data_IF_698197180862
#
_entry.id   IF_698197180862
#
_cell.length_a   1.000
_cell.length_b   1.000
_cell.length_c   1.000
_cell.angle_alpha   90.00
_cell.angle_beta   90.00
_cell.angle_gamma   90.00
#
_symmetry.space_group_name_H-M   'P 1'
#
loop_
_entity.id
_entity.type
_entity.pdbx_description
1 polymer ?
#
# COMPACT_ATOMS: atom_id res chain seq x y z
N UNK A 1 3.51 0.72 -13.68
CA UNK A 1 5.24 1.01 -14.24
C UNK A 1 6.09 1.31 -13.28
N UNK A 2 5.68 2.28 -12.41
CA UNK A 2 6.84 3.03 -11.70
C UNK A 2 7.73 2.24 -10.75
N UNK A 3 6.58 1.40 -9.97
CA UNK A 3 7.04 0.65 -9.12
C UNK A 3 7.66 -0.90 -9.18
N UNK A 4 7.69 -1.03 -10.54
CA UNK A 4 8.22 -2.12 -11.29
C UNK A 4 9.60 -1.72 -11.48
N UNK A 5 9.75 -0.48 -11.75
CA UNK A 5 11.23 0.07 -11.93
C UNK A 5 12.38 0.35 -11.00
N UNK A 6 11.56 0.41 -9.59
CA UNK A 6 12.16 0.79 -8.61
C UNK A 6 12.31 -0.86 -7.77
N UNK A 7 11.56 -1.66 -8.30
CA UNK A 7 11.89 -3.33 -8.09
C UNK A 7 13.35 -3.97 -9.00
N UNK A 8 13.31 -3.56 -10.44
CA UNK A 8 14.53 -3.85 -10.97
C UNK A 8 15.27 -3.30 -10.74
N UNK A 9 15.64 -2.06 -10.43
CA UNK A 9 16.06 -1.42 -9.61
C UNK A 9 17.07 -1.67 -8.56
N UNK A 10 16.90 -2.67 -7.76
CA UNK A 10 16.21 -2.99 -6.34
C UNK A 10 16.72 -2.09 -5.10
N UNK A 11 15.73 -1.07 -5.57
CA UNK A 11 15.17 0.20 -4.38
C UNK A 11 13.98 -0.63 -3.62
N UNK A 12 13.41 -1.10 -4.47
CA UNK A 12 11.75 -1.56 -3.74
C UNK A 12 11.89 -3.33 -3.58
N UNK A 13 11.01 -3.61 -2.45
CA UNK A 13 11.06 -5.60 -2.62
C UNK A 13 9.79 -5.41 -3.73
N UNK A 14 9.60 -7.26 -3.94
CA UNK A 14 8.26 -7.43 -4.48
C UNK A 14 6.70 -6.94 -3.62
N UNK A 15 7.14 -7.01 -2.29
CA UNK A 15 6.02 -6.88 -1.31
C UNK A 15 6.19 -5.34 -1.02
N UNK A 16 6.69 -4.69 -1.45
CA UNK A 16 6.34 -2.99 -1.56
C UNK A 16 5.87 -2.52 -3.02
N UNK A 17 5.73 -3.53 -3.88
CA UNK A 17 4.75 -3.47 -5.35
C UNK A 17 3.37 -3.98 -4.62
N UNK A 18 3.58 -4.94 -4.03
CA UNK A 18 1.72 -4.86 -3.32
C UNK A 18 1.38 -3.75 -2.51
N UNK A 19 1.83 -2.95 -1.52
CA UNK A 19 1.83 -2.03 -1.16
C UNK A 19 1.42 -0.85 -1.58
N UNK A 20 2.11 -0.62 -2.78
CA UNK A 20 1.97 0.65 -3.93
C UNK A 20 0.80 0.02 -4.63
N UNK A 21 0.53 -0.84 -4.90
CA UNK A 21 -0.59 -1.44 -5.55
C UNK A 21 -2.07 -0.78 -4.95
N UNK A 22 -2.23 -1.04 -3.54
CA UNK A 22 -3.21 -0.49 -2.68
C UNK A 22 -3.46 0.90 -2.54
N UNK A 23 -2.31 1.68 -2.56
CA UNK A 23 -1.77 2.99 -2.53
C UNK A 23 -2.33 3.49 -3.62
N UNK A 24 -1.57 3.08 -4.56
CA UNK A 24 -2.65 3.87 -5.96
C UNK A 24 -3.70 3.36 -6.23
N UNK A 25 -4.46 2.72 -6.04
CA UNK A 25 -6.22 2.97 -6.00
C UNK A 25 -6.65 3.62 -4.98
N UNK A 26 -6.08 3.72 -3.77
CA UNK A 26 -6.78 5.01 -2.98
C UNK A 26 -6.99 6.00 -3.43
N UNK A 27 -5.63 6.25 -3.90
CA UNK A 27 -5.24 7.72 -4.28
C UNK A 27 -6.00 8.08 -6.04
N UNK A 28 -6.29 7.12 -6.61
CA UNK A 28 -7.14 7.21 -7.98
C UNK A 28 -8.65 7.22 -7.70
N UNK A 29 -9.12 6.75 -6.54
CA UNK A 29 -10.42 7.40 -6.05
C UNK A 29 -11.16 5.98 -6.52
N UNK A 30 -10.12 4.85 -6.14
CA UNK A 30 -11.03 3.41 -6.54
C UNK A 30 -11.75 2.95 -7.76
N UNK A 31 -12.88 2.80 -7.94
CA UNK A 31 -13.31 2.15 -9.32
C UNK A 31 -14.19 3.14 -9.36
N UNK A 32 -14.24 4.41 -9.89
CA UNK A 32 -14.55 5.47 -10.11
C UNK A 32 -14.61 5.65 -11.82
N UNK A 33 -15.28 5.62 -12.39
CA UNK A 33 -15.53 5.18 -13.83
C UNK A 33 -15.21 6.88 -14.36
N UNK A 34 -15.28 8.17 -14.09
CA UNK A 34 -14.83 8.73 -14.49
C UNK A 34 -14.76 9.84 -13.35
N UNK A 35 -14.06 11.10 -13.45
CA UNK A 35 -13.28 12.11 -12.62
C UNK A 35 -14.68 12.69 -11.85
N UNK A 36 -14.97 12.50 -10.75
CA UNK A 36 -15.96 12.94 -9.76
C UNK A 36 -15.64 13.69 -8.73
N UNK A 37 -16.39 14.84 -7.83
CA UNK A 37 -16.45 14.71 -6.60
C UNK A 37 -16.63 13.58 -5.60
N UNK A 38 -15.99 13.63 -4.89
CA UNK A 38 -16.22 12.42 -3.83
C UNK A 38 -16.13 13.15 -2.34
N UNK A 39 -17.18 12.75 -1.53
CA UNK A 39 -16.96 13.12 -0.06
C UNK A 39 -15.54 12.83 0.41
N UNK A 40 -14.92 13.13 1.81
CA UNK A 40 -13.85 12.56 2.44
C UNK A 40 -14.17 11.19 2.44
N UNK A 41 -15.45 11.25 3.53
CA UNK A 41 -15.63 9.41 3.62
C UNK A 41 -15.51 8.21 3.25
N UNK A 42 -15.53 8.85 1.57
CA UNK A 42 -15.15 7.54 0.34
C UNK A 42 -14.33 7.22 0.79
N UNK A 43 -12.77 8.84 0.67
CA UNK A 43 -11.35 8.28 0.63
C UNK A 43 -11.09 6.94 1.77
N UNK A 44 -11.48 7.94 3.17
CA UNK A 44 -11.28 7.22 4.59
C UNK A 44 -11.52 6.15 3.94
N UNK A 45 -13.04 4.93 3.60
CA UNK A 45 -13.64 4.19 3.44
C UNK A 45 -12.69 2.95 2.49
N UNK A 46 -11.77 3.79 1.49
CA UNK A 46 -10.93 2.80 0.14
C UNK A 46 -9.37 2.67 1.12
N UNK A 47 -8.95 3.75 2.25
CA UNK A 47 -8.00 3.89 2.91
C UNK A 47 -8.10 2.07 4.03
N UNK A 48 -9.06 2.71 5.09
CA UNK A 48 -9.69 1.24 5.48
C UNK A 48 -9.72 0.32 5.28
N UNK A 49 -10.45 -0.08 3.79
CA UNK A 49 -10.31 -1.42 3.30
C UNK A 49 -9.11 -1.87 2.55
N UNK A 50 -8.16 -1.13 2.11
CA UNK A 50 -6.54 -1.01 1.64
C UNK A 50 -5.93 -1.94 3.10
N UNK A 51 -6.14 -0.57 3.97
CA UNK A 51 -5.30 -1.23 5.47
C UNK A 51 -5.68 -2.82 5.91
N UNK A 52 -6.87 -2.81 6.05
CA UNK A 52 -7.34 -4.07 6.37
C UNK A 52 -6.75 -5.49 5.33
N UNK A 53 -6.65 -5.46 4.19
CA UNK A 53 -6.33 -5.87 3.72
C UNK A 53 -5.19 -6.89 3.38
N UNK A 54 -4.15 -5.10 3.54
CA UNK A 54 -2.59 -5.14 3.64
C UNK A 54 -2.48 -6.07 5.15
N UNK A 55 -3.39 -6.08 6.19
CA UNK A 55 -3.67 -6.83 7.41
C UNK A 55 -3.04 -8.37 7.32
N UNK A 56 -3.78 -8.78 6.29
CA UNK A 56 -4.02 -10.13 6.43
C UNK A 56 -3.17 -10.53 5.87
N UNK A 57 -1.70 -9.95 5.35
CA UNK A 57 -0.92 -10.47 5.02
C UNK A 57 0.49 -10.59 5.97
N UNK A 58 1.06 -11.82 5.48
CA UNK A 58 2.15 -12.21 7.20
C UNK A 58 3.85 -10.83 6.90
N UNK A 59 3.64 -10.98 6.21
CA UNK A 59 4.77 -9.93 5.84
C UNK A 59 4.82 -8.41 6.10
N UNK A 60 2.75 -8.10 6.66
CA UNK A 60 2.65 -6.56 6.76
C UNK A 60 3.38 -6.87 8.27
N UNK A 61 2.70 -7.86 8.84
CA UNK A 61 2.74 -8.14 10.52
C UNK A 61 4.62 -8.07 10.47
N UNK A 62 5.16 -9.18 9.86
CA UNK A 62 7.02 -8.94 9.77
C UNK A 62 7.32 -7.64 10.23
N UNK A 63 7.09 -6.80 9.22
CA UNK A 63 7.09 -5.24 9.13
C UNK A 63 7.27 -4.29 10.10
N UNK A 64 5.85 -5.26 10.63
CA UNK A 64 5.08 -3.84 11.72
C UNK A 64 6.56 -4.69 12.87
N UNK A 65 6.25 -5.64 13.21
CA UNK A 65 7.16 -6.04 14.21
C UNK A 65 8.51 -6.12 14.34
N UNK A 66 9.34 -5.89 13.30
CA UNK A 66 10.45 -5.25 12.74
C UNK A 66 10.57 -4.13 13.16
N UNK A 67 9.88 -2.97 12.53
CA UNK A 67 9.30 -1.77 12.94
C UNK A 67 9.76 -1.25 14.27
N UNK A 68 8.79 -1.92 15.03
CA UNK A 68 8.59 -1.80 16.76
C UNK A 68 10.11 -2.41 17.37
N UNK A 69 10.66 -3.45 17.00
CA UNK A 69 11.85 -3.81 17.45
C UNK A 69 13.28 -2.91 17.30
N UNK A 70 13.19 -2.89 15.93
CA UNK A 70 14.26 -2.19 15.55
C UNK A 70 14.49 -1.01 14.96
N UNK A 71 13.53 -0.07 15.13
CA UNK A 71 13.26 1.50 14.20
C UNK A 71 13.13 1.42 12.97
N UNK A 72 13.71 0.51 12.93
CA UNK A 72 13.70 0.32 11.22
C UNK A 72 13.11 -0.34 10.33
N UNK A 73 12.59 -0.11 9.16
CA UNK A 73 11.51 -0.88 8.32
C UNK A 73 12.59 -1.27 7.55
N UNK A 74 11.82 -2.97 8.06
CA UNK A 74 12.25 -4.61 7.50
C UNK A 74 11.19 -4.22 5.66
N UNK A 75 12.63 -4.65 5.08
CA UNK A 75 12.41 -4.76 3.01
C UNK A 75 12.18 -6.26 3.27
N UNK A 76 11.56 -7.12 2.88
CA UNK A 76 11.15 -8.44 2.75
C UNK A 76 10.12 -8.49 1.40
#
# INVERSE_FOLDING_TARGET
VGVKTLQWGRFASEYDGVIAGHLARVLTGGDLSLPQWVPEEYILKLEKEAFLELLKNEKTHERIGAMLKTGKPLRN
#
